data_IF_880436077105
#
_entry.id   IF_880436077105
#
_cell.length_a   1.000
_cell.length_b   1.000
_cell.length_c   1.000
_cell.angle_alpha   90.00
_cell.angle_beta   90.00
_cell.angle_gamma   90.00
#
_symmetry.space_group_name_H-M   'P 1'
#
loop_
_entity.id
_entity.type
_entity.pdbx_description
1 polymer ?
#
# COMPACT_ATOMS: atom_id res chain seq x y z
N UNK A 1 -44.56 -5.78 50.77
CA UNK A 1 -44.48 -7.35 50.23
C UNK A 1 -45.62 -7.06 48.71
N UNK A 2 -45.67 -7.27 47.48
CA UNK A 2 -44.00 -7.61 46.96
C UNK A 2 -44.70 -7.62 45.54
N UNK A 3 -44.42 -6.36 44.79
CA UNK A 3 -44.53 -6.22 43.15
C UNK A 3 -43.31 -6.38 42.61
N UNK A 4 -42.32 -6.12 42.45
CA UNK A 4 -40.91 -6.72 42.03
C UNK A 4 -41.31 -7.43 40.52
N UNK A 5 -42.02 -7.89 39.96
CA UNK A 5 -42.08 -8.88 38.65
C UNK A 5 -42.29 -8.02 37.49
N UNK A 6 -42.20 -6.50 37.36
CA UNK A 6 -42.54 -6.34 35.68
C UNK A 6 -40.93 -5.90 34.99
N UNK A 7 -39.58 -6.01 35.99
CA UNK A 7 -38.38 -6.21 35.43
C UNK A 7 -37.90 -6.93 34.92
N UNK A 8 -38.25 -8.04 34.87
CA UNK A 8 -37.62 -9.70 34.62
C UNK A 8 -37.65 -9.99 33.06
N UNK A 9 -38.69 -9.58 32.24
CA UNK A 9 -39.06 -9.94 30.81
C UNK A 9 -38.18 -9.28 30.07
N UNK A 10 -38.25 -7.75 30.20
CA UNK A 10 -37.05 -7.10 29.04
C UNK A 10 -35.96 -7.55 28.83
N UNK A 11 -34.94 -8.23 30.15
CA UNK A 11 -33.89 -8.44 29.92
C UNK A 11 -33.74 -9.75 29.10
N UNK A 12 -34.25 -10.95 29.05
CA UNK A 12 -33.79 -11.93 28.42
C UNK A 12 -33.82 -11.89 26.90
N UNK A 13 -34.31 -10.90 26.16
CA UNK A 13 -34.19 -10.79 24.48
C UNK A 13 -32.86 -10.29 24.34
N UNK A 14 -32.02 -9.82 25.17
CA UNK A 14 -30.86 -9.25 25.13
C UNK A 14 -29.80 -10.09 25.63
N UNK A 15 -30.11 -11.15 26.24
CA UNK A 15 -29.47 -12.29 26.75
C UNK A 15 -29.38 -13.46 26.03
N UNK A 16 -30.31 -13.50 25.13
CA UNK A 16 -30.16 -14.50 23.94
C UNK A 16 -29.87 -14.37 22.56
N UNK A 17 -29.23 -12.94 22.28
CA UNK A 17 -28.44 -12.52 20.93
C UNK A 17 -27.26 -13.15 20.86
N UNK A 18 -26.76 -12.71 22.65
CA UNK A 18 -25.01 -12.88 22.61
C UNK A 18 -24.54 -14.37 22.67
N UNK A 19 -25.39 -15.35 22.87
CA UNK A 19 -24.38 -16.75 23.09
C UNK A 19 -24.31 -17.46 22.27
N UNK A 20 -25.40 -16.96 21.30
CA UNK A 20 -24.91 -17.69 19.75
C UNK A 20 -23.62 -17.36 18.74
N UNK A 21 -23.06 -16.07 19.29
CA UNK A 21 -21.83 -15.52 18.84
C UNK A 21 -20.40 -16.07 18.82
N UNK A 22 -20.30 -16.75 20.44
CA UNK A 22 -19.19 -16.60 20.66
C UNK A 22 -18.80 -18.95 20.40
N UNK A 23 -18.95 -18.94 19.31
CA UNK A 23 -18.59 -20.72 19.15
C UNK A 23 -17.91 -20.81 17.74
N UNK A 24 -18.38 -19.80 16.34
CA UNK A 24 -18.01 -20.02 15.65
C UNK A 24 -16.27 -19.35 15.67
N UNK A 25 -15.34 -19.83 14.97
CA UNK A 25 -14.06 -19.54 14.49
C UNK A 25 -14.52 -18.38 13.70
N UNK A 26 -14.65 -17.24 13.74
CA UNK A 26 -15.20 -15.99 12.93
C UNK A 26 -15.43 -16.03 11.37
N UNK A 27 -15.87 -16.14 10.56
CA UNK A 27 -15.72 -16.47 9.22
C UNK A 27 -14.87 -15.64 8.65
N UNK A 28 -14.89 -14.35 9.28
CA UNK A 28 -14.24 -13.18 9.26
C UNK A 28 -12.60 -13.47 9.76
N UNK A 29 -12.24 -13.67 10.56
CA UNK A 29 -10.97 -14.25 11.54
C UNK A 29 -10.74 -15.11 10.41
N UNK A 30 -11.11 -16.73 9.62
CA UNK A 30 -10.66 -16.93 9.01
C UNK A 30 -10.42 -16.91 7.44
N UNK A 31 -11.14 -15.72 7.03
CA UNK A 31 -10.51 -14.77 5.64
C UNK A 31 -9.16 -14.09 6.01
N UNK A 32 -8.97 -13.35 7.28
CA UNK A 32 -7.97 -12.47 7.94
C UNK A 32 -7.09 -13.22 7.63
N UNK A 33 -7.08 -14.76 8.55
CA UNK A 33 -5.59 -15.49 8.81
C UNK A 33 -5.32 -15.67 7.47
N UNK A 34 -6.09 -16.60 6.33
CA UNK A 34 -6.12 -16.82 5.15
C UNK A 34 -5.83 -15.48 4.01
N UNK A 35 -5.91 -14.47 3.97
CA UNK A 35 -5.07 -13.72 3.53
C UNK A 35 -3.84 -13.23 4.29
N UNK A 36 -3.50 -13.40 5.10
CA UNK A 36 -2.32 -13.02 5.99
C UNK A 36 -1.35 -14.15 5.68
N UNK A 37 -1.48 -15.45 5.07
CA UNK A 37 -0.73 -16.32 4.63
C UNK A 37 -0.40 -15.97 3.13
N UNK A 38 -1.17 -15.52 2.38
CA UNK A 38 -0.90 -15.12 1.32
C UNK A 38 0.44 -13.45 0.91
N UNK A 39 0.14 -12.72 2.45
CA UNK A 39 1.16 -11.55 2.29
C UNK A 39 1.87 -12.05 2.99
N UNK A 40 2.49 -13.26 3.85
CA UNK A 40 3.46 -14.13 4.34
C UNK A 40 4.41 -14.63 3.31
N UNK A 41 4.02 -15.24 2.16
CA UNK A 41 4.51 -16.12 1.08
C UNK A 41 5.13 -14.80 0.00
N UNK A 42 4.41 -14.17 -0.01
CA UNK A 42 4.80 -13.09 -0.79
C UNK A 42 6.69 -12.16 -0.17
N UNK A 43 5.59 -11.92 1.06
CA UNK A 43 7.31 -11.20 1.84
C UNK A 43 8.34 -12.10 1.43
N UNK A 44 8.05 -13.64 2.10
CA UNK A 44 9.00 -14.97 2.02
C UNK A 44 9.60 -14.79 0.22
N UNK A 45 8.83 -14.88 -0.21
CA UNK A 45 9.00 -15.29 -2.07
C UNK A 45 10.25 -13.69 -2.39
N UNK A 46 9.80 -12.56 -1.92
CA UNK A 46 10.57 -11.33 -2.58
C UNK A 46 11.39 -11.41 -1.48
N UNK A 47 12.09 -11.46 -0.17
CA UNK A 47 12.86 -11.28 0.43
C UNK A 47 14.16 -12.57 0.26
N UNK A 48 13.45 -13.62 0.49
CA UNK A 48 14.67 -14.53 0.35
C UNK A 48 15.30 -15.15 -1.07
N UNK A 49 15.24 -14.26 -2.19
CA UNK A 49 15.86 -14.52 -3.22
C UNK A 49 16.97 -13.21 -3.29
N UNK A 50 16.44 -12.13 -2.43
CA UNK A 50 17.06 -10.93 -2.21
C UNK A 50 18.17 -11.11 -1.25
N UNK A 51 17.58 -11.91 0.25
CA UNK A 51 18.92 -11.78 0.84
C UNK A 51 19.86 -13.31 0.25
N UNK A 52 19.84 -14.55 -0.25
CA UNK A 52 20.55 -15.09 -0.43
C UNK A 52 21.54 -14.12 -1.91
N UNK A 53 20.50 -13.09 -2.35
CA UNK A 53 21.83 -12.71 -3.62
C UNK A 53 23.21 -12.34 -2.83
N UNK A 54 22.39 -11.46 -2.01
CA UNK A 54 23.23 -10.57 -0.79
C UNK A 54 24.01 -11.30 -0.27
N UNK A 55 23.55 -12.90 0.71
CA UNK A 55 24.44 -13.42 1.11
C UNK A 55 25.73 -13.99 0.47
N UNK A 56 25.51 -13.87 -1.02
CA UNK A 56 25.93 -14.56 -2.09
C UNK A 56 27.13 -13.85 -2.70
N UNK A 57 26.97 -13.07 -3.09
CA UNK A 57 27.84 -11.58 -3.75
C UNK A 57 27.94 -10.55 -2.90
N UNK A 58 27.98 -10.13 -1.95
CA UNK A 58 28.26 -9.04 -0.95
C UNK A 58 30.01 -9.44 -0.84
N UNK A 59 30.71 -10.27 -1.33
CA UNK A 59 32.14 -10.14 -1.27
C UNK A 59 32.79 -9.99 -2.42
N UNK A 60 31.80 -9.42 -3.66
CA UNK A 60 32.59 -8.92 -5.30
C UNK A 60 32.13 -7.57 -5.68
N UNK A 61 31.69 -6.96 -5.17
CA UNK A 61 31.17 -5.62 -5.44
C UNK A 61 32.29 -4.55 -4.60
N UNK A 62 33.37 -4.26 -4.69
CA UNK A 62 33.89 -2.93 -3.67
C UNK A 62 33.46 -2.07 -4.39
N UNK A 63 31.93 -1.36 -4.86
CA UNK A 63 31.73 -0.32 -4.60
C UNK A 63 32.07 0.89 -3.64
N UNK A 64 33.26 1.60 -3.51
CA UNK A 64 32.91 2.79 -2.65
C UNK A 64 31.52 2.56 -2.43
N UNK A 65 30.92 2.36 -1.09
CA UNK A 65 29.87 2.71 -0.73
C UNK A 65 29.86 4.04 -0.05
N UNK A 66 28.89 4.83 -0.20
CA UNK A 66 28.41 5.74 0.53
C UNK A 66 28.79 5.41 1.73
N UNK A 67 28.37 6.32 2.80
CA UNK A 67 28.38 5.89 4.04
C UNK A 67 26.96 5.62 4.58
N UNK A 68 26.57 4.45 4.61
CA UNK A 68 25.19 3.87 5.30
C UNK A 68 24.92 4.90 6.49
N UNK A 69 24.86 6.04 6.63
CA UNK A 69 24.87 6.76 7.38
C UNK A 69 23.31 7.41 7.49
N UNK A 70 22.35 7.17 6.47
CA UNK A 70 21.30 7.60 6.71
C UNK A 70 20.57 6.32 7.19
N UNK A 71 20.17 6.58 8.64
CA UNK A 71 19.07 5.87 9.19
C UNK A 71 17.71 6.08 8.39
N UNK A 72 16.94 5.04 8.27
CA UNK A 72 15.65 5.29 7.23
C UNK A 72 14.69 5.44 8.06
N UNK A 73 14.65 5.87 9.28
CA UNK A 73 13.71 6.14 10.39
C UNK A 73 14.21 7.16 10.75
N UNK A 74 15.19 8.22 10.14
CA UNK A 74 15.93 9.81 11.00
C UNK A 74 14.47 10.48 10.64
N UNK A 75 14.83 11.24 11.66
CA UNK A 75 13.54 12.40 12.07
C UNK A 75 13.36 13.56 10.93
N UNK A 76 14.81 13.46 10.12
CA UNK A 76 14.90 14.34 8.98
C UNK A 76 14.40 14.03 7.89
N UNK A 77 14.43 12.88 7.60
CA UNK A 77 13.47 12.29 6.50
C UNK A 77 12.08 12.20 6.77
N UNK A 78 11.86 11.48 7.86
CA UNK A 78 10.27 11.89 8.01
C UNK A 78 9.42 13.01 7.87
N UNK A 79 10.37 14.14 8.12
CA UNK A 79 9.84 15.77 8.22
C UNK A 79 9.83 15.99 6.26
N UNK A 80 11.17 15.52 5.68
CA UNK A 80 11.00 15.93 4.25
C UNK A 80 9.41 15.08 3.71
N UNK A 81 9.47 13.83 4.04
CA UNK A 81 8.07 13.28 3.48
C UNK A 81 6.91 13.60 3.86
N UNK A 82 6.67 14.38 5.18
CA UNK A 82 5.91 14.80 5.73
C UNK A 82 5.65 16.26 4.51
N UNK A 83 6.63 17.00 4.72
CA UNK A 83 6.64 18.63 3.76
C UNK A 83 6.17 17.85 2.31
N UNK A 84 6.26 16.58 2.00
CA UNK A 84 6.12 16.81 0.60
C UNK A 84 4.62 16.22 0.89
N UNK A 85 4.11 15.27 1.13
CA UNK A 85 2.94 14.83 1.54
C UNK A 85 1.89 16.38 1.31
N UNK A 86 2.44 17.25 2.50
CA UNK A 86 1.46 18.66 2.71
C UNK A 86 1.20 19.55 1.65
N UNK A 87 3.15 19.28 0.63
CA UNK A 87 3.03 20.13 -0.48
C UNK A 87 2.07 19.20 -1.30
N UNK A 88 2.18 18.10 -1.73
CA UNK A 88 0.90 17.57 -2.93
C UNK A 88 -0.87 17.52 -2.09
N UNK A 89 -0.50 17.49 -1.05
CA UNK A 89 -2.07 17.53 -0.41
C UNK A 89 -2.79 18.91 -0.61
N UNK A 90 -1.83 20.55 -0.65
CA UNK A 90 -1.90 21.71 -0.78
C UNK A 90 -2.29 21.95 -2.52
N UNK A 91 -1.58 21.52 -3.16
CA UNK A 91 -1.79 21.11 -4.53
C UNK A 91 -2.85 20.93 -5.14
N UNK A 92 -3.25 19.54 -4.46
CA UNK A 92 -4.60 18.79 -4.62
C UNK A 92 -5.83 19.82 -4.44
N UNK A 93 -5.74 20.03 -3.41
CA UNK A 93 -7.09 21.19 -2.93
C UNK A 93 -6.70 22.64 -3.97
N UNK A 94 -5.95 22.64 -4.27
CA UNK A 94 -5.96 24.27 -4.70
C UNK A 94 -5.67 24.07 -6.36
N UNK A 95 -6.34 22.71 -7.03
CA UNK A 95 -5.69 22.50 -8.54
C UNK A 95 -7.50 21.81 -8.21
N UNK A 96 -8.16 21.30 -7.50
CA UNK A 96 -9.39 20.77 -6.92
C UNK A 96 -10.26 21.96 -7.44
N UNK A 97 -10.06 22.76 -6.41
CA UNK A 97 -10.55 24.24 -6.16
C UNK A 97 -10.53 25.27 -7.47
N UNK A 98 -9.77 24.80 -8.18
CA UNK A 98 -9.56 25.88 -9.25
C UNK A 98 -9.90 25.02 -11.16
N UNK A 99 -9.64 23.75 -10.94
CA UNK A 99 -9.62 23.22 -11.89
C UNK A 99 -10.36 21.91 -12.33
N UNK A 100 -11.25 21.37 -11.01
CA UNK A 100 -11.67 19.93 -10.71
C UNK A 100 -10.64 18.95 -10.86
N UNK A 101 -11.71 17.72 -11.23
CA UNK A 101 -11.33 16.99 -11.84
C UNK A 101 -10.20 16.86 -12.80
N UNK A 102 -10.24 17.52 -13.51
CA UNK A 102 -8.70 18.08 -14.28
C UNK A 102 -7.53 18.25 -13.83
N UNK A 103 -8.19 19.05 -12.82
CA UNK A 103 -6.76 19.72 -12.06
C UNK A 103 -6.15 18.42 -11.08
N UNK A 104 -6.98 17.59 -10.75
CA UNK A 104 -6.05 15.94 -9.89
C UNK A 104 -5.57 15.40 -10.83
N UNK A 105 -6.46 14.94 -11.81
CA UNK A 105 -5.74 14.31 -13.36
C UNK A 105 -4.24 14.48 -13.62
N UNK A 106 -3.81 15.97 -13.61
CA UNK A 106 -3.01 16.77 -13.87
C UNK A 106 -1.84 16.55 -12.68
N UNK A 107 -2.57 17.01 -11.60
CA UNK A 107 -1.53 16.73 -10.70
C UNK A 107 -1.04 15.17 -10.21
N UNK A 108 -2.14 14.17 -10.99
CA UNK A 108 -1.51 13.10 -10.46
C UNK A 108 -0.58 12.58 -11.96
N UNK A 109 -0.87 12.34 -12.63
CA UNK A 109 -0.25 12.59 -13.77
C UNK A 109 1.41 13.13 -13.63
N UNK A 110 1.39 14.56 -13.05
CA UNK A 110 2.74 14.84 -12.74
C UNK A 110 3.54 14.63 -11.91
N UNK A 111 2.69 14.10 -10.69
CA UNK A 111 3.55 13.19 -9.32
C UNK A 111 4.10 11.93 -9.67
N UNK A 112 2.75 10.91 -10.45
CA UNK A 112 2.99 9.44 -10.80
C UNK A 112 4.86 9.84 -11.63
N UNK A 113 5.50 10.98 -12.18
CA UNK A 113 6.81 10.72 -12.72
C UNK A 113 7.82 11.01 -11.51
N UNK A 114 7.31 11.29 -10.86
CA UNK A 114 8.22 11.33 -9.09
C UNK A 114 8.02 10.29 -8.79
N UNK A 115 7.04 10.09 -7.70
CA UNK A 115 6.94 9.19 -6.53
C UNK A 115 5.30 8.95 -6.67
N UNK A 116 4.90 8.13 -6.55
CA UNK A 116 3.37 7.47 -6.41
C UNK A 116 2.99 7.36 -5.37
N UNK A 117 3.26 7.48 -4.52
CA UNK A 117 3.40 6.61 -2.92
C UNK A 117 3.01 7.86 -2.35
N UNK A 118 3.14 9.61 -2.56
CA UNK A 118 2.40 10.44 -1.63
C UNK A 118 1.77 10.94 -2.52
N UNK A 119 1.69 11.09 -3.61
CA UNK A 119 0.02 11.20 -4.26
C UNK A 119 -0.65 10.26 -3.74
N UNK A 120 -0.95 9.19 -3.85
CA UNK A 120 -1.80 8.15 -3.58
C UNK A 120 -2.17 8.25 -2.36
N UNK A 121 -1.40 8.46 -1.17
CA UNK A 121 -1.70 8.99 -0.02
C UNK A 121 -2.65 10.36 0.35
N UNK A 122 -2.29 11.44 -0.49
CA UNK A 122 -3.02 12.55 -0.96
C UNK A 122 -3.64 12.48 -1.17
N UNK A 123 -4.69 11.46 -2.23
CA UNK A 123 -5.92 11.49 -3.19
C UNK A 123 -6.74 10.64 -2.28
N UNK A 124 -5.87 9.53 -1.64
CA UNK A 124 -6.89 9.18 -0.22
C UNK A 124 -7.37 9.82 0.67
N UNK A 125 -6.48 11.02 1.46
CA UNK A 125 -7.00 12.00 2.12
C UNK A 125 -7.78 12.39 1.89
N UNK A 126 -7.40 13.30 0.40
CA UNK A 126 -8.56 14.44 -0.10
C UNK A 126 -9.82 13.33 -0.26
N UNK A 127 -9.88 12.28 -0.36
CA UNK A 127 -11.18 11.88 -0.73
C UNK A 127 -11.75 11.34 0.35
N UNK A 128 -11.39 11.45 1.22
CA UNK A 128 -12.27 11.93 2.91
C UNK A 128 -12.65 13.26 3.11
N UNK A 129 -12.12 14.34 2.22
CA UNK A 129 -12.22 15.40 2.59
C UNK A 129 -13.27 16.20 1.74
N UNK A 130 -13.50 15.38 1.04
CA UNK A 130 -14.53 15.77 -0.36
C UNK A 130 -14.36 15.41 -1.41
N UNK A 131 -13.78 15.38 -1.94
CA UNK A 131 -12.72 14.41 -3.46
C UNK A 131 -14.00 13.22 -3.60
N UNK A 132 -14.30 13.36 -5.20
CA UNK A 132 -15.39 12.26 -5.39
C UNK A 132 -14.40 10.84 -5.13
N UNK A 133 -14.73 9.88 -4.73
CA UNK A 133 -14.05 8.50 -4.78
C UNK A 133 -13.30 8.62 -6.01
N UNK A 134 -14.24 8.11 -7.00
CA UNK A 134 -14.04 7.97 -8.45
C UNK A 134 -12.94 8.68 -9.07
N UNK A 135 -13.17 10.30 -8.86
CA UNK A 135 -11.46 10.56 -9.17
C UNK A 135 -10.47 10.27 -8.75
N UNK A 136 -10.40 10.17 -7.12
CA UNK A 136 -9.15 9.87 -6.96
C UNK A 136 -8.92 8.04 -7.18
N UNK A 137 -9.59 7.50 -7.56
CA UNK A 137 -9.13 6.06 -7.87
C UNK A 137 -8.32 6.24 -9.44
N UNK A 138 -9.75 6.47 -10.56
CA UNK A 138 -8.85 7.71 -11.83
C UNK A 138 -7.21 7.97 -11.44
N UNK A 139 -8.00 9.28 -10.84
CA UNK A 139 -6.09 9.94 -10.73
C UNK A 139 -5.21 9.12 -10.03
N UNK A 140 -5.11 7.79 -8.75
CA UNK A 140 -4.30 6.97 -8.51
C UNK A 140 -4.01 5.64 -9.60
N UNK A 141 -5.05 5.51 -10.54
CA UNK A 141 -4.58 4.66 -11.53
C UNK A 141 -3.67 5.38 -13.07
N UNK A 142 -4.19 6.67 -13.01
CA UNK A 142 -3.14 7.12 -13.56
C UNK A 142 -1.43 8.01 -13.19
N UNK A 143 -1.42 7.86 -11.85
CA UNK A 143 -0.15 8.02 -11.73
C UNK A 143 0.62 7.09 -11.72
N UNK A 144 -0.01 6.08 -11.39
CA UNK A 144 0.36 4.43 -10.98
C UNK A 144 0.87 3.97 -12.61
N UNK A 145 0.62 4.32 -13.88
CA UNK A 145 0.66 4.05 -15.12
C UNK A 145 1.58 5.37 -15.59
N UNK A 146 1.69 5.84 -15.39
CA UNK A 146 2.71 7.54 -16.10
C UNK A 146 4.08 6.80 -14.92
N UNK A 147 4.08 6.26 -13.73
CA UNK A 147 5.22 5.91 -13.15
C UNK A 147 5.62 4.64 -13.80
N UNK A 148 4.56 3.77 -14.10
CA UNK A 148 5.31 2.96 -14.90
C UNK A 148 5.72 2.80 -15.83
N UNK A 149 5.52 3.77 -16.88
CA UNK A 149 6.28 4.11 -18.23
C UNK A 149 7.28 4.91 -17.93
N UNK A 150 7.42 5.45 -16.81
CA UNK A 150 9.05 6.32 -16.79
C UNK A 150 9.51 5.29 -16.35
N UNK A 151 9.63 4.60 -15.61
CA UNK A 151 10.20 3.79 -15.02
C UNK A 151 11.07 2.53 -16.49
N UNK A 152 9.57 2.07 -17.09
CA UNK A 152 9.86 1.23 -18.05
C UNK A 152 10.83 2.12 -19.13
N UNK A 153 10.62 3.41 -19.66
CA UNK A 153 12.00 3.93 -20.34
C UNK A 153 13.23 4.79 -19.67
N UNK A 154 13.06 4.49 -18.47
CA UNK A 154 14.56 4.73 -17.65
C UNK A 154 14.78 3.22 -17.26
N UNK A 155 14.57 2.22 -17.39
CA UNK A 155 15.09 1.14 -17.28
C UNK A 155 15.81 0.52 -19.11
N UNK A 156 15.10 1.08 -19.45
CA UNK A 156 15.50 0.80 -21.23
C UNK A 156 16.65 1.99 -21.93
N UNK A 157 16.62 3.03 -21.11
CA UNK A 157 17.43 3.73 -21.57
C UNK A 157 18.53 4.18 -21.10
N UNK A 158 18.97 3.99 -19.78
CA UNK A 158 19.61 3.26 -18.66
C UNK A 158 20.21 2.53 -18.30
N UNK A 159 19.65 1.14 -18.40
CA UNK A 159 20.01 -0.06 -17.76
C UNK A 159 20.85 -0.62 -18.90
N UNK A 160 21.44 -1.33 -17.91
CA UNK A 160 22.37 -2.91 -18.67
C UNK A 160 21.48 -3.81 -18.55
N UNK A 161 21.41 -4.78 -19.89
CA UNK A 161 19.70 -6.18 -19.29
C UNK A 161 20.35 -6.72 -18.29
N UNK A 162 21.37 -6.90 -17.77
CA UNK A 162 21.87 -7.89 -17.05
C UNK A 162 20.88 -7.62 -15.68
N UNK A 163 21.18 -5.83 -14.75
CA UNK A 163 20.83 -5.61 -13.69
C UNK A 163 18.99 -5.84 -13.53
N UNK A 164 18.64 -5.11 -15.03
CA UNK A 164 17.24 -5.40 -14.98
C UNK A 164 16.47 -6.80 -14.51
N UNK A 165 16.92 -7.73 -14.96
CA UNK A 165 16.67 -9.03 -14.96
C UNK A 165 16.89 -9.86 -13.73
N UNK A 166 17.84 -9.12 -12.68
CA UNK A 166 18.33 -9.39 -11.65
C UNK A 166 17.41 -9.13 -10.82
N UNK A 167 16.41 -7.90 -11.24
CA UNK A 167 15.58 -7.04 -10.44
C UNK A 167 14.10 -7.76 -10.34
N UNK A 168 14.14 -8.04 -11.97
CA UNK A 168 12.39 -8.04 -11.94
C UNK A 168 11.79 -9.19 -12.46
N UNK A 169 13.24 -10.16 -12.14
CA UNK A 169 12.86 -11.95 -11.84
C UNK A 169 12.28 -11.95 -10.18
N UNK A 170 12.90 -11.88 -9.16
CA UNK A 170 12.06 -11.49 -7.91
C UNK A 170 10.86 -11.20 -8.08
N UNK A 171 10.53 -10.03 -8.63
CA UNK A 171 9.36 -9.37 -8.20
C UNK A 171 7.98 -10.28 -8.97
N UNK A 172 8.70 -10.21 -10.19
CA UNK A 172 7.66 -11.29 -10.86
C UNK A 172 7.35 -12.69 -10.80
N UNK A 173 8.03 -13.45 -9.97
CA UNK A 173 7.62 -14.28 -8.92
C UNK A 173 6.81 -14.22 -8.24
N UNK A 174 7.53 -13.03 -7.66
CA UNK A 174 6.56 -12.64 -6.13
C UNK A 174 5.16 -12.57 -6.15
N UNK A 175 5.04 -11.68 -7.44
CA UNK A 175 4.23 -11.38 -8.11
C UNK A 175 2.63 -12.25 -8.74
N UNK A 176 3.52 -13.27 -9.37
CA UNK A 176 2.76 -14.78 -9.71
C UNK A 176 2.61 -15.71 -8.55
N UNK A 177 3.34 -15.83 -7.53
CA UNK A 177 2.93 -16.48 -6.32
C UNK A 177 1.92 -16.08 -5.65
N UNK A 178 1.69 -14.89 -5.71
CA UNK A 178 0.57 -14.19 -5.11
C UNK A 178 -0.29 -14.29 -5.83
N UNK A 179 -0.85 -13.60 -6.96
CA UNK A 179 -1.71 -14.33 -7.63
C UNK A 179 -1.84 -15.96 -7.79
N UNK A 180 -1.10 -16.22 -8.12
CA UNK A 180 -1.67 -18.15 -8.05
C UNK A 180 -2.48 -18.83 -6.75
N UNK A 181 -1.92 -18.22 -5.78
CA UNK A 181 -2.71 -18.56 -4.49
C UNK A 181 -3.85 -17.83 -4.16
N UNK A 182 -3.76 -16.73 -4.90
CA UNK A 182 -5.26 -15.60 -4.85
C UNK A 182 -6.27 -16.84 -5.22
N UNK A 183 -5.60 -17.48 -6.74
CA UNK A 183 -6.69 -17.71 -7.27
C UNK A 183 -7.21 -19.36 -7.21
N UNK A 184 -6.09 -20.31 -6.47
CA UNK A 184 -6.55 -21.45 -5.56
C UNK A 184 -7.10 -20.99 -5.00
N UNK A 185 -7.84 -20.18 -4.41
CA UNK A 185 -8.58 -19.57 -2.49
C UNK A 185 -9.85 -19.52 -2.88
#
# INVERSE_FOLDING_TARGET
MEDRRYGVQQNRGYATADASQSTGINADAMKVLRNTYALLAMTLLLYGPALYLWRVHSRRFQVTQPSLAQNPLDLSSALSFGALLTVVLLLGQFLEDGFGDAGIYALAAASGVADVDAITLSLTRLSNDGLAAHTAVLAIVLAATVNNLVKTGMAWSLGNRQTGLLVAGPMVLSLGAGLLIAWLQ
#
